data_IF_574310862349
#
_entry.id   IF_574310862349
#
_cell.length_a   1.000
_cell.length_b   1.000
_cell.length_c   1.000
_cell.angle_alpha   90.00
_cell.angle_beta   90.00
_cell.angle_gamma   90.00
#
_symmetry.space_group_name_H-M   'P 1'
#
loop_
_entity.id
_entity.type
_entity.pdbx_description
1 polymer ?
#
# COMPACT_ATOMS: atom_id res chain seq x y z
N UNK A 1 35.55 -39.15 25.65
CA UNK A 1 34.13 -38.96 25.90
C UNK A 1 33.04 -38.35 24.64
N UNK A 2 33.25 -39.28 23.42
CA UNK A 2 31.92 -38.62 22.56
C UNK A 2 30.44 -38.33 23.12
N UNK A 3 31.15 -36.84 23.14
CA UNK A 3 29.42 -36.28 23.72
C UNK A 3 28.33 -36.71 22.36
N UNK A 4 26.87 -37.60 22.64
CA UNK A 4 26.23 -37.90 21.24
C UNK A 4 25.73 -36.82 20.47
N UNK A 5 26.27 -35.52 21.17
CA UNK A 5 25.38 -34.68 20.02
C UNK A 5 25.67 -34.24 18.59
N UNK A 6 24.79 -34.51 17.45
CA UNK A 6 25.15 -34.24 16.56
C UNK A 6 24.52 -33.16 16.00
N UNK A 7 24.86 -32.40 15.03
CA UNK A 7 24.68 -31.37 13.89
C UNK A 7 23.09 -30.50 14.11
N UNK A 8 22.13 -30.32 15.17
CA UNK A 8 20.81 -29.67 14.64
C UNK A 8 21.23 -28.53 13.43
N UNK A 9 20.63 -29.08 12.49
CA UNK A 9 20.24 -28.08 11.46
C UNK A 9 18.97 -27.32 11.65
N UNK A 10 18.89 -26.61 12.16
CA UNK A 10 17.64 -25.57 12.23
C UNK A 10 18.02 -24.08 12.31
N UNK A 11 16.94 -23.06 12.35
CA UNK A 11 16.54 -21.50 12.08
C UNK A 11 18.17 -21.13 13.51
N UNK A 12 18.19 -21.79 14.48
CA UNK A 12 18.73 -20.97 15.69
C UNK A 12 20.62 -21.19 15.37
N UNK A 13 20.64 -22.71 15.04
CA UNK A 13 22.37 -23.27 14.52
C UNK A 13 22.65 -22.27 13.30
N UNK A 14 21.97 -21.93 12.30
CA UNK A 14 21.90 -21.41 11.17
C UNK A 14 22.06 -19.66 11.57
N UNK A 15 22.02 -19.11 12.51
CA UNK A 15 21.97 -17.77 13.12
C UNK A 15 23.10 -17.45 13.53
N UNK A 16 23.47 -18.81 14.75
CA UNK A 16 25.04 -18.79 15.48
C UNK A 16 25.98 -18.95 14.70
N UNK A 17 26.21 -19.85 14.04
CA UNK A 17 27.28 -19.98 12.49
C UNK A 17 27.03 -18.18 11.93
N UNK A 18 26.35 -18.19 11.46
CA UNK A 18 26.44 -16.49 10.59
C UNK A 18 26.94 -15.86 11.76
N UNK A 19 26.49 -15.29 12.78
CA UNK A 19 27.19 -14.73 13.87
C UNK A 19 28.69 -14.74 14.14
N UNK A 20 29.13 -16.14 14.30
CA UNK A 20 30.55 -16.15 14.51
C UNK A 20 31.06 -15.94 12.84
N UNK A 21 30.72 -16.04 11.74
CA UNK A 21 31.05 -15.94 10.39
C UNK A 21 31.19 -14.36 10.28
N UNK A 22 30.07 -13.44 10.41
CA UNK A 22 30.40 -12.35 10.63
C UNK A 22 31.61 -10.97 11.36
N UNK A 23 31.38 -11.88 12.66
CA UNK A 23 32.22 -11.63 13.68
C UNK A 23 33.66 -11.78 13.25
N UNK A 24 34.07 -13.12 12.48
CA UNK A 24 35.63 -13.63 11.82
C UNK A 24 36.21 -12.44 10.61
N UNK A 25 34.83 -12.13 10.13
CA UNK A 25 34.72 -10.96 8.61
C UNK A 25 35.21 -9.76 9.41
N UNK A 26 34.26 -9.31 9.98
CA UNK A 26 34.65 -7.92 10.67
C UNK A 26 36.05 -7.72 10.97
N UNK A 27 36.51 -9.18 12.28
CA UNK A 27 38.31 -9.10 12.74
C UNK A 27 38.78 -9.02 11.55
N UNK A 28 39.12 -9.52 10.28
CA UNK A 28 39.36 -9.54 9.51
C UNK A 28 39.77 -8.73 7.91
N UNK A 29 38.86 -7.49 8.89
CA UNK A 29 38.68 -6.39 7.91
C UNK A 29 37.71 -6.75 6.72
N UNK A 30 37.16 -7.87 5.96
CA UNK A 30 36.23 -8.15 5.00
C UNK A 30 34.48 -7.89 5.52
N UNK A 31 34.58 -7.38 4.46
CA UNK A 31 32.34 -6.94 3.69
C UNK A 31 31.78 -8.06 5.08
N UNK A 32 31.17 -7.55 5.87
CA UNK A 32 29.89 -7.77 6.46
C UNK A 32 28.82 -7.24 5.52
N UNK A 33 27.66 -8.27 6.05
CA UNK A 33 25.93 -7.70 5.41
C UNK A 33 25.92 -6.43 6.50
N UNK A 34 25.83 -5.42 5.75
CA UNK A 34 25.01 -4.44 6.35
C UNK A 34 23.37 -4.36 6.71
N UNK A 35 23.34 -4.56 8.41
CA UNK A 35 21.67 -4.91 8.86
C UNK A 35 21.00 -3.38 8.37
N UNK A 36 21.20 -2.74 8.22
CA UNK A 36 20.77 -1.83 7.88
C UNK A 36 19.84 -1.85 6.10
N UNK A 37 20.75 -2.27 5.56
CA UNK A 37 20.44 -2.17 4.54
C UNK A 37 19.73 -3.17 4.20
N UNK A 38 19.64 -4.59 5.20
CA UNK A 38 18.41 -5.40 4.90
C UNK A 38 17.70 -5.18 5.21
N UNK A 39 17.72 -4.67 6.61
CA UNK A 39 16.11 -3.93 6.80
C UNK A 39 15.44 -3.23 5.99
N UNK A 40 16.32 -2.23 4.97
CA UNK A 40 15.78 -1.76 4.38
C UNK A 40 15.26 -2.52 3.04
N UNK A 41 15.59 -3.38 2.43
CA UNK A 41 15.40 -4.61 1.74
C UNK A 41 14.20 -4.81 1.95
N UNK A 42 13.94 -5.35 3.32
CA UNK A 42 12.77 -5.70 4.11
C UNK A 42 11.65 -4.91 3.60
N UNK A 43 11.81 -3.85 3.84
CA UNK A 43 10.76 -2.25 3.98
C UNK A 43 10.27 -2.01 3.07
N UNK A 44 11.31 -2.00 2.35
CA UNK A 44 11.51 -0.86 0.70
C UNK A 44 11.34 -1.32 -0.57
N UNK A 45 12.28 -2.88 -0.67
CA UNK A 45 12.49 -3.00 -2.02
C UNK A 45 11.26 -3.72 -2.09
N UNK A 46 10.43 -3.57 -2.83
CA UNK A 46 9.38 -4.76 -3.01
C UNK A 46 9.97 -5.47 -4.01
N UNK A 47 9.81 -6.89 -3.34
CA UNK A 47 10.65 -7.60 -3.74
C UNK A 47 9.56 -8.32 -5.24
N UNK A 48 10.07 -8.11 -6.06
CA UNK A 48 9.19 -8.55 -7.85
C UNK A 48 8.30 -9.61 -7.13
N UNK A 49 7.28 -9.19 -7.75
CA UNK A 49 5.85 -10.70 -8.45
C UNK A 49 6.90 -11.50 -8.76
N UNK A 50 6.61 -12.66 -8.26
CA UNK A 50 7.21 -13.85 -9.27
C UNK A 50 6.75 -13.45 -10.76
N UNK A 51 7.51 -13.84 -11.53
CA UNK A 51 7.20 -14.17 -12.62
C UNK A 51 5.95 -14.86 -13.16
N UNK A 52 5.50 -15.93 -12.32
CA UNK A 52 4.30 -16.31 -13.21
C UNK A 52 2.93 -15.55 -11.92
N UNK A 53 3.31 -15.14 -10.19
CA UNK A 53 2.42 -14.24 -10.19
C UNK A 53 2.10 -12.75 -10.71
N UNK A 54 2.90 -12.33 -11.57
CA UNK A 54 2.90 -10.95 -12.76
C UNK A 54 2.29 -11.19 -14.12
N UNK A 55 2.56 -12.55 -14.23
CA UNK A 55 1.73 -13.13 -15.37
C UNK A 55 0.15 -13.19 -15.08
N UNK A 56 0.24 -14.23 -13.62
CA UNK A 56 -1.50 -14.77 -13.75
C UNK A 56 -2.10 -13.18 -13.42
N UNK A 57 -1.25 -12.01 -13.12
CA UNK A 57 -2.14 -10.88 -12.45
C UNK A 57 -2.79 -10.36 -13.79
N UNK A 58 -1.59 -10.23 -14.50
CA UNK A 58 -1.69 -9.20 -15.89
C UNK A 58 -2.67 -9.99 -16.90
N UNK A 59 -3.21 -11.58 -16.79
CA UNK A 59 -3.93 -12.26 -17.13
C UNK A 59 -5.30 -11.85 -16.17
N UNK A 60 -5.45 -11.28 -15.36
CA UNK A 60 -6.85 -11.30 -14.58
C UNK A 60 -6.83 -12.60 -13.49
N UNK A 61 -5.82 -13.47 -13.43
CA UNK A 61 -6.04 -15.01 -13.17
C UNK A 61 -5.20 -15.40 -11.63
N UNK A 62 -4.67 -14.09 -11.01
CA UNK A 62 -4.10 -14.09 -9.81
C UNK A 62 -5.18 -14.84 -9.04
N UNK A 63 -4.68 -16.40 -8.31
CA UNK A 63 -5.36 -16.88 -7.42
C UNK A 63 -5.24 -16.40 -5.81
N UNK A 64 -3.92 -15.65 -5.82
CA UNK A 64 -3.31 -15.07 -4.75
C UNK A 64 -4.63 -14.03 -4.41
N UNK A 65 -4.64 -12.69 -5.37
CA UNK A 65 -5.32 -11.65 -5.04
C UNK A 65 -6.90 -12.13 -5.49
N UNK A 66 -7.55 -12.80 -5.92
CA UNK A 66 -8.60 -13.40 -5.91
C UNK A 66 -9.19 -14.00 -4.42
N UNK A 67 -8.18 -14.67 -4.15
CA UNK A 67 -8.88 -15.18 -2.34
C UNK A 67 -8.37 -14.01 -1.86
N UNK A 68 -7.60 -12.86 -1.52
CA UNK A 68 -7.02 -12.19 -0.69
C UNK A 68 -8.85 -10.82 -0.94
N UNK A 69 -9.28 -10.93 -2.12
CA UNK A 69 -10.44 -10.28 -2.88
C UNK A 69 -12.00 -10.79 -1.64
N UNK A 70 -11.99 -12.08 -1.74
CA UNK A 70 -12.67 -13.09 -1.38
C UNK A 70 -12.74 -12.90 0.32
N UNK A 71 -11.53 -12.66 0.77
CA UNK A 71 -11.27 -12.86 2.38
C UNK A 71 -12.06 -11.37 2.64
N UNK A 72 -11.46 -10.47 1.96
CA UNK A 72 -11.56 -9.10 2.45
C UNK A 72 -13.17 -8.88 2.20
N UNK A 73 -13.20 -8.79 1.15
CA UNK A 73 -15.12 -8.90 0.92
C UNK A 73 -15.53 -9.80 2.01
N UNK A 74 -15.47 -10.84 2.44
CA UNK A 74 -16.08 -11.64 3.70
C UNK A 74 -16.11 -11.21 4.71
N UNK A 75 -14.96 -10.96 5.24
CA UNK A 75 -14.67 -9.92 6.10
C UNK A 75 -15.56 -8.87 6.96
N UNK A 76 -15.61 -8.58 5.73
CA UNK A 76 -16.83 -7.05 6.00
C UNK A 76 -18.37 -7.30 6.33
N UNK A 77 -18.41 -8.82 5.56
CA UNK A 77 -19.74 -9.26 5.59
C UNK A 77 -20.66 -9.85 6.92
N UNK A 78 -19.35 -10.98 7.60
CA UNK A 78 -19.28 -11.48 8.58
C UNK A 78 -19.16 -10.88 10.00
N UNK A 79 -20.42 -11.38 10.80
CA UNK A 79 -20.29 -11.16 12.45
C UNK A 79 -19.23 -11.19 13.22
N UNK A 80 -18.84 -12.76 12.86
CA UNK A 80 -18.16 -13.31 14.13
C UNK A 80 -16.93 -14.23 12.44
N UNK A 81 -15.89 -15.30 13.55
CA UNK A 81 -15.16 -15.87 12.65
C UNK A 81 -16.25 -17.32 11.61
N UNK A 82 -16.74 -17.67 12.84
CA UNK A 82 -17.22 -19.09 12.12
C UNK A 82 -18.73 -18.32 10.89
N UNK A 83 -19.32 -17.47 10.80
CA UNK A 83 -20.09 -17.07 9.86
C UNK A 83 -19.14 -16.43 8.79
N UNK A 84 -17.61 -16.18 8.72
CA UNK A 84 -16.84 -15.98 8.12
C UNK A 84 -16.09 -16.79 7.08
N UNK A 85 -16.00 -18.26 8.35
CA UNK A 85 -15.55 -19.78 7.35
C UNK A 85 -16.66 -20.29 6.81
N UNK A 86 -17.47 -20.12 7.22
CA UNK A 86 -19.72 -20.33 6.37
C UNK A 86 -19.51 -19.49 5.24
N UNK A 87 -18.97 -18.29 5.06
CA UNK A 87 -19.30 -18.01 3.97
C UNK A 87 -18.04 -18.20 2.99
N UNK A 88 -16.87 -18.45 3.44
CA UNK A 88 -15.70 -19.04 2.57
C UNK A 88 -16.26 -20.26 1.76
N UNK A 89 -16.68 -21.11 2.71
CA UNK A 89 -17.02 -22.75 2.18
C UNK A 89 -18.34 -22.34 1.26
N UNK A 90 -19.15 -21.63 1.53
CA UNK A 90 -20.09 -21.15 0.18
C UNK A 90 -19.95 -20.47 -0.95
N UNK A 91 -18.57 -20.24 -1.05
CA UNK A 91 -17.91 -19.10 -1.63
C UNK A 91 -17.15 -20.39 -2.36
N UNK A 92 -17.29 -21.70 -2.20
CA UNK A 92 -16.74 -22.56 -2.57
C UNK A 92 -15.15 -22.95 -2.20
N UNK A 93 -14.55 -22.60 -1.26
CA UNK A 93 -13.07 -22.73 -0.37
C UNK A 93 -13.61 -23.91 0.27
N UNK A 94 -12.60 -25.03 0.35
CA UNK A 94 -12.46 -26.02 0.89
C UNK A 94 -11.32 -25.48 1.94
N UNK A 95 -11.66 -25.26 3.43
CA UNK A 95 -11.01 -25.02 4.18
C UNK A 95 -10.17 -25.93 5.17
N UNK A 96 -8.66 -25.83 5.66
CA UNK A 96 -7.97 -26.97 6.31
C UNK A 96 -7.12 -26.03 7.52
N UNK A 97 -8.07 -26.23 8.60
CA UNK A 97 -7.71 -26.07 10.33
C UNK A 97 -6.06 -26.47 10.50
N UNK A 98 -5.26 -25.78 11.06
CA UNK A 98 -3.98 -26.78 11.54
C UNK A 98 -3.47 -24.89 12.50
N UNK A 99 -1.53 -24.94 12.45
CA UNK A 99 -0.94 -24.11 12.79
C UNK A 99 -1.49 -22.56 11.75
N UNK A 100 -1.33 -22.52 10.74
CA UNK A 100 -2.31 -21.75 10.30
C UNK A 100 -3.72 -22.04 9.14
N UNK A 101 -4.49 -21.15 9.15
CA UNK A 101 -5.99 -21.71 8.12
C UNK A 101 -5.27 -21.38 6.75
N UNK A 102 -5.92 -22.49 6.00
CA UNK A 102 -5.66 -22.73 4.50
C UNK A 102 -7.03 -22.23 3.78
N UNK A 103 -6.77 -22.00 2.55
CA UNK A 103 -8.02 -22.15 1.76
C UNK A 103 -7.57 -22.91 0.40
N UNK A 104 -8.44 -23.95 -0.02
CA UNK A 104 -8.42 -24.69 -1.46
C UNK A 104 -9.73 -24.09 -2.10
N UNK A 105 -9.72 -23.55 -3.29
CA UNK A 105 -10.51 -23.29 -4.98
C UNK A 105 -11.00 -24.94 -4.88
N UNK A 106 -12.54 -25.56 -5.31
CA UNK A 106 -12.21 -26.13 -6.52
C UNK A 106 -11.47 -26.07 -7.25
N UNK A 107 -11.21 -25.32 -8.14
CA UNK A 107 -9.91 -25.48 -9.29
C UNK A 107 -8.89 -25.79 -9.24
N UNK A 108 -8.07 -26.02 -7.95
CA UNK A 108 -6.96 -26.05 -7.85
C UNK A 108 -6.68 -27.47 -6.80
N UNK A 109 -5.53 -27.88 -6.93
CA UNK A 109 -5.16 -29.02 -6.20
C UNK A 109 -4.34 -29.00 -4.84
N UNK A 110 -4.15 -27.94 -4.68
CA UNK A 110 -3.27 -27.39 -3.37
C UNK A 110 -4.19 -26.21 -2.41
N UNK A 111 -3.34 -26.06 -1.02
CA UNK A 111 -4.33 -25.25 -0.41
C UNK A 111 -3.04 -24.13 -0.20
N UNK A 112 -3.62 -23.18 0.17
CA UNK A 112 -2.77 -21.91 -0.13
C UNK A 112 -3.07 -21.33 1.69
N UNK A 113 -1.60 -21.24 2.50
CA UNK A 113 -1.72 -20.92 4.16
C UNK A 113 -2.52 -19.54 3.94
N UNK A 114 -3.05 -18.62 4.74
CA UNK A 114 -3.42 -17.75 4.82
C UNK A 114 -2.21 -16.38 5.35
N UNK A 115 -0.82 -17.44 6.29
CA UNK A 115 -0.20 -16.38 6.15
C UNK A 115 1.06 -15.94 4.92
N UNK A 116 0.92 -16.70 3.71
CA UNK A 116 1.50 -16.57 2.70
C UNK A 116 1.19 -15.28 1.76
N UNK A 117 -0.06 -15.07 2.14
CA UNK A 117 -0.71 -13.77 1.49
C UNK A 117 -0.53 -12.42 1.90
N UNK A 118 0.19 -12.67 3.24
CA UNK A 118 0.70 -11.54 3.92
C UNK A 118 0.44 -11.42 5.27
N UNK A 119 0.85 -10.45 6.41
CA UNK A 119 0.76 -10.79 7.65
C UNK A 119 -0.40 -10.32 7.98
N UNK A 120 -1.15 -9.05 7.15
CA UNK A 120 -2.41 -9.03 7.58
C UNK A 120 -3.81 -10.09 7.50
N UNK A 121 -2.98 -10.91 6.61
CA UNK A 121 -3.98 -12.65 6.57
C UNK A 121 -3.46 -13.83 7.59
N UNK A 122 -3.11 -13.61 8.30
CA UNK A 122 -2.91 -14.30 9.52
C UNK A 122 -4.11 -14.35 10.51
N UNK A 123 -4.38 -15.37 10.79
CA UNK A 123 -5.68 -16.33 11.29
C UNK A 123 -5.83 -14.73 12.52
N UNK A 124 -5.14 -14.70 13.59
CA UNK A 124 -4.95 -13.85 14.29
C UNK A 124 -5.19 -12.30 13.75
N UNK A 125 -5.06 -11.77 12.63
CA UNK A 125 -5.35 -10.50 12.28
C UNK A 125 -6.59 -10.44 11.28
N UNK A 126 -7.04 -11.91 11.04
CA UNK A 126 -8.60 -11.89 10.27
C UNK A 126 -9.56 -11.60 11.21
N UNK A 127 -9.26 -12.34 12.98
CA UNK A 127 -9.77 -12.50 13.43
C UNK A 127 -10.20 -11.17 14.62
N UNK A 128 -8.89 -10.67 14.43
CA UNK A 128 -8.40 -9.00 14.86
C UNK A 128 -9.33 -7.83 14.09
N UNK A 129 -9.32 -8.28 13.01
CA UNK A 129 -10.14 -7.43 11.49
C UNK A 129 -12.04 -7.76 11.72
N UNK A 130 -12.86 -8.64 11.79
CA UNK A 130 -13.63 -8.68 12.12
C UNK A 130 -14.34 -8.15 13.48
N UNK A 131 -13.21 -8.61 14.40
CA UNK A 131 -13.94 -7.71 15.80
C UNK A 131 -13.36 -6.34 15.78
N UNK A 132 -12.65 -5.48 14.96
CA UNK A 132 -12.87 -4.08 14.95
C UNK A 132 -14.13 -3.70 13.64
N UNK A 133 -14.19 -4.62 13.03
CA UNK A 133 -16.14 -4.29 12.36
C UNK A 133 -16.96 -4.51 13.02
N UNK A 134 -17.20 -5.42 14.17
CA UNK A 134 -18.38 -5.95 14.82
C UNK A 134 -18.30 -4.55 15.99
N UNK A 135 -16.94 -4.27 16.38
CA UNK A 135 -16.41 -3.53 17.49
C UNK A 135 -17.16 -1.75 17.19
N UNK A 136 -17.03 -1.83 15.97
CA UNK A 136 -17.20 -0.69 14.97
C UNK A 136 -18.92 -0.63 15.24
N UNK A 137 -20.12 -0.68 16.06
CA UNK A 137 -20.95 -0.34 16.15
C UNK A 137 -20.80 1.37 15.78
N UNK A 138 -21.02 0.89 14.20
CA UNK A 138 -21.31 2.19 13.03
C UNK A 138 -22.71 2.06 12.83
N UNK A 139 -23.33 3.04 13.73
CA UNK A 139 -24.56 3.44 13.04
C UNK A 139 -24.79 3.40 11.54
N UNK A 140 -25.60 3.27 10.79
CA UNK A 140 -25.48 2.85 9.45
C UNK A 140 -24.88 4.12 8.83
N UNK A 141 -23.78 3.85 8.26
CA UNK A 141 -23.01 5.30 7.73
C UNK A 141 -23.98 6.50 7.12
N UNK A 142 -23.83 7.23 8.30
CA UNK A 142 -25.11 8.63 8.00
C UNK A 142 -24.61 8.86 6.48
N UNK A 143 -26.32 8.93 6.06
CA UNK A 143 -26.77 9.14 4.16
C UNK A 143 -25.53 9.98 3.83
N UNK A 144 -25.16 9.48 2.57
CA UNK A 144 -24.44 9.63 1.71
C UNK A 144 -25.88 10.76 0.47
N UNK A 145 -25.42 11.73 0.65
CA UNK A 145 -26.49 12.60 -0.34
C UNK A 145 -26.34 11.62 -1.73
N UNK A 146 -27.77 11.20 -2.15
CA UNK A 146 -28.46 10.91 -3.19
C UNK A 146 -28.15 11.25 -4.04
N UNK A 147 -28.53 10.68 -5.06
CA UNK A 147 -28.72 11.93 -6.83
C UNK A 147 -29.90 12.52 -7.10
N UNK A 148 -30.54 13.24 -7.44
CA UNK A 148 -31.84 14.06 -8.01
C UNK A 148 -32.12 13.18 -9.10
N UNK A 149 -33.17 13.00 -9.52
CA UNK A 149 -33.41 12.46 -10.60
C UNK A 149 -34.03 13.58 -11.31
N UNK A 150 -34.12 13.41 -12.36
CA UNK A 150 -34.21 14.78 -13.45
C UNK A 150 -35.83 13.83 -13.83
N UNK A 151 -36.67 14.55 -13.41
CA UNK A 151 -38.52 14.23 -14.25
C UNK A 151 -38.65 14.56 -15.57
N UNK A 152 -37.88 15.62 -16.25
CA UNK A 152 -38.15 15.73 -17.27
C UNK A 152 -37.45 15.08 -18.33
N UNK A 153 -36.23 14.39 -17.83
CA UNK A 153 -34.97 13.31 -19.04
C UNK A 153 -35.46 11.93 -18.46
N UNK A 154 -36.02 11.46 -17.66
CA UNK A 154 -36.41 9.87 -17.20
C UNK A 154 -37.29 9.04 -17.96
N UNK A 155 -37.02 8.54 -18.43
CA UNK A 155 -38.10 7.91 -19.13
C UNK A 155 -39.32 6.47 -18.12
N UNK A 156 -38.35 6.41 -17.12
CA UNK A 156 -39.67 5.91 -15.66
C UNK A 156 -40.50 6.56 -15.26
N UNK A 157 -39.84 8.51 -15.04
CA UNK A 157 -40.95 8.81 -14.78
C UNK A 157 -42.44 9.40 -15.84
N UNK A 158 -41.69 9.31 -16.93
CA UNK A 158 -43.19 9.17 -17.92
C UNK A 158 -43.69 8.56 -17.94
N UNK A 159 -43.02 6.65 -18.22
CA UNK A 159 -44.12 6.04 -18.17
C UNK A 159 -45.29 5.44 -16.39
N UNK A 160 -44.56 5.74 -15.39
CA UNK A 160 -44.77 5.37 -14.34
C UNK A 160 -45.52 6.30 -13.25
N UNK A 161 -46.55 6.68 -12.96
CA UNK A 161 -47.33 7.49 -12.14
C UNK A 161 -46.69 6.86 -10.47
N UNK A 162 -46.50 6.07 -10.31
CA UNK A 162 -45.76 5.22 -9.23
C UNK A 162 -44.42 5.20 -8.55
N UNK A 163 -43.48 5.31 -9.55
CA UNK A 163 -41.97 5.74 -9.96
C UNK A 163 -42.28 7.59 -9.88
N UNK A 164 -42.85 8.57 -10.37
CA UNK A 164 -42.78 9.87 -10.75
C UNK A 164 -43.27 10.21 -9.32
N UNK A 165 -44.22 9.56 -8.35
CA UNK A 165 -44.24 9.79 -7.01
C UNK A 165 -43.19 9.51 -6.15
N UNK A 166 -42.39 8.56 -6.29
CA UNK A 166 -41.70 7.90 -5.82
C UNK A 166 -40.75 8.95 -5.62
N UNK A 167 -40.43 9.42 -7.23
CA UNK A 167 -39.34 10.68 -7.64
C UNK A 167 -39.52 11.78 -6.88
N UNK A 168 -40.12 12.09 -6.74
CA UNK A 168 -40.92 13.85 -6.44
C UNK A 168 -40.33 13.48 -4.60
N UNK A 169 -40.83 12.58 -4.10
CA UNK A 169 -40.63 12.36 -2.37
C UNK A 169 -39.05 11.80 -1.82
N UNK A 170 -38.56 11.29 -2.93
CA UNK A 170 -36.80 11.10 -3.24
C UNK A 170 -36.05 12.35 -3.18
N UNK A 171 -36.45 13.19 -4.47
CA UNK A 171 -35.81 14.11 -4.91
C UNK A 171 -35.69 15.51 -3.77
N UNK A 172 -37.02 15.77 -3.09
CA UNK A 172 -37.56 16.69 -1.99
C UNK A 172 -36.56 16.02 -0.91
N UNK A 173 -36.46 15.14 -0.50
CA UNK A 173 -35.71 14.44 0.94
C UNK A 173 -34.08 14.55 0.40
N UNK A 174 -33.15 14.24 -0.81
CA UNK A 174 -32.47 14.41 -1.48
C UNK A 174 -31.82 16.28 -1.42
N UNK A 175 -33.04 17.26 -1.68
CA UNK A 175 -32.25 18.62 -1.94
C UNK A 175 -32.59 18.73 -0.18
N UNK A 176 -33.37 18.27 0.72
CA UNK A 176 -33.50 18.74 2.14
C UNK A 176 -31.99 18.56 2.74
N UNK A 177 -31.56 16.93 2.45
CA UNK A 177 -30.20 16.55 2.92
C UNK A 177 -29.04 17.63 2.38
N UNK A 178 -29.09 17.75 0.94
CA UNK A 178 -27.98 18.88 0.44
C UNK A 178 -27.91 20.31 1.15
N UNK A 179 -29.40 21.16 1.57
CA UNK A 179 -29.22 22.44 2.16
C UNK A 179 -28.86 22.18 3.32
N UNK A 180 -29.24 21.48 4.23
CA UNK A 180 -28.56 21.04 5.15
C UNK A 180 -27.44 20.87 6.04
N UNK A 181 -26.51 20.03 4.91
CA UNK A 181 -24.92 20.35 4.36
C UNK A 181 -24.56 21.51 4.24
N UNK A 182 -25.06 22.58 3.30
CA UNK A 182 -24.70 23.64 2.93
C UNK A 182 -24.92 24.37 4.17
N UNK A 183 -25.96 24.79 4.53
CA UNK A 183 -25.76 25.26 6.31
C UNK A 183 -24.83 25.09 6.86
N UNK A 184 -24.59 23.67 7.22
CA UNK A 184 -23.54 23.22 8.40
C UNK A 184 -21.95 23.62 8.11
N UNK A 185 -21.89 24.05 6.40
CA UNK A 185 -20.77 24.50 5.99
C UNK A 185 -20.44 25.94 5.30
N UNK A 186 -21.66 26.78 6.03
CA UNK A 186 -21.78 28.65 6.23
C UNK A 186 -22.26 28.58 4.58
N UNK A 187 -22.53 27.62 3.64
CA UNK A 187 -22.35 27.99 2.01
C UNK A 187 -23.95 28.69 2.13
N UNK A 188 -24.25 29.85 1.64
CA UNK A 188 -25.38 30.20 1.50
C UNK A 188 -25.91 30.57 -0.12
N UNK A 189 -24.63 30.39 -1.13
CA UNK A 189 -25.10 30.84 -2.36
C UNK A 189 -24.15 29.64 -3.04
N UNK A 190 -24.71 29.09 -4.21
CA UNK A 190 -24.06 28.78 -5.62
C UNK A 190 -22.36 28.78 -5.91
N UNK A 191 -22.80 30.27 -5.77
CA UNK A 191 -20.85 30.94 -5.86
C UNK A 191 -20.37 30.34 -5.30
N UNK A 192 -20.48 30.16 -3.46
CA UNK A 192 -19.95 30.27 -2.94
C UNK A 192 -19.66 28.62 -2.39
N UNK A 193 -20.89 27.88 -3.56
CA UNK A 193 -20.31 26.41 -3.08
C UNK A 193 -19.28 26.10 -4.39
N UNK A 194 -19.27 26.86 -5.84
CA UNK A 194 -18.30 26.60 -6.15
C UNK A 194 -16.84 27.18 -6.19
N UNK A 195 -16.74 28.25 -5.11
CA UNK A 195 -15.42 28.09 -4.79
C UNK A 195 -15.17 27.59 -3.85
N UNK A 196 -15.71 27.46 -3.02
CA UNK A 196 -15.78 26.06 -2.12
C UNK A 196 -15.54 24.46 -2.33
N UNK A 197 -15.63 24.36 -3.64
CA UNK A 197 -15.32 22.94 -4.08
C UNK A 197 -14.11 23.85 -5.18
N UNK A 198 -13.57 24.47 -5.15
CA UNK A 198 -12.12 24.73 -6.11
C UNK A 198 -11.52 24.67 -5.16
N UNK A 199 -11.70 25.77 -3.70
CA UNK A 199 -10.52 25.51 -2.72
C UNK A 199 -10.40 24.15 -2.44
N UNK A 200 -11.32 23.07 -2.31
CA UNK A 200 -11.24 21.98 -1.72
C UNK A 200 -10.45 20.83 -2.79
N UNK A 201 -10.35 21.86 -4.06
CA UNK A 201 -9.39 20.61 -5.04
C UNK A 201 -8.29 21.37 -5.17
N UNK A 202 -7.97 22.61 -4.91
CA UNK A 202 -6.57 23.02 -4.83
C UNK A 202 -5.89 22.16 -3.68
N UNK A 203 -6.59 22.09 -2.24
CA UNK A 203 -6.07 21.53 -1.63
C UNK A 203 -5.90 20.38 -1.40
N UNK A 204 -6.65 19.32 -2.00
CA UNK A 204 -6.49 17.99 -2.85
C UNK A 204 -5.22 18.06 -3.61
N UNK A 205 -4.66 18.83 -4.29
CA UNK A 205 -4.10 19.34 -5.31
C UNK A 205 -2.78 19.28 -4.91
N UNK A 206 -2.57 19.97 -3.78
CA UNK A 206 -1.44 20.39 -3.19
C UNK A 206 -1.25 19.27 -2.31
N UNK A 207 -2.04 18.45 -1.44
CA UNK A 207 -2.27 17.27 -1.17
C UNK A 207 -1.30 16.33 -1.37
N UNK A 208 -1.59 15.99 -3.01
CA UNK A 208 -0.89 15.42 -4.03
C UNK A 208 0.43 15.74 -4.34
N UNK A 209 0.79 17.00 -4.21
CA UNK A 209 2.16 17.34 -4.96
C UNK A 209 2.90 17.37 -3.84
N UNK A 210 2.90 17.00 -2.40
CA UNK A 210 3.41 17.49 -1.38
C UNK A 210 3.60 16.00 -1.26
N UNK A 211 2.78 14.59 -1.70
CA UNK A 211 3.04 12.86 -1.27
C UNK A 211 4.03 12.70 -2.98
N UNK A 212 3.85 13.63 -4.14
CA UNK A 212 4.50 13.74 -4.56
C UNK A 212 6.31 14.02 -4.38
N UNK A 213 6.87 14.98 -4.03
CA UNK A 213 7.38 15.76 -3.70
C UNK A 213 8.83 14.57 -2.32
N UNK A 214 7.48 14.20 -1.42
CA UNK A 214 8.31 12.86 -0.62
C UNK A 214 8.38 11.43 -1.42
N UNK A 215 7.54 11.50 -2.34
CA UNK A 215 7.97 9.60 -3.71
C UNK A 215 9.71 10.12 -3.59
N UNK A 216 9.89 11.25 -4.59
CA UNK A 216 11.06 11.67 -5.63
C UNK A 216 12.06 11.51 -4.00
N UNK A 217 12.12 11.97 -3.05
CA UNK A 217 13.09 12.21 -1.72
C UNK A 217 13.11 10.69 -1.23
N UNK A 218 12.21 9.63 -1.42
CA UNK A 218 12.31 8.61 -1.02
C UNK A 218 13.20 7.68 -2.71
N UNK A 219 12.65 7.85 -3.24
CA UNK A 219 13.32 7.42 -4.49
C UNK A 219 14.87 7.81 -4.62
N UNK A 220 15.23 9.06 -4.56
CA UNK A 220 16.45 9.51 -4.48
C UNK A 220 17.35 9.00 -3.06
N UNK A 221 16.91 8.92 -1.85
CA UNK A 221 17.32 8.22 -0.83
C UNK A 221 17.54 6.73 -0.90
N UNK A 222 16.71 5.82 -1.76
CA UNK A 222 16.86 4.65 -2.03
C UNK A 222 17.63 4.03 -2.94
N UNK A 223 18.10 5.03 -4.00
CA UNK A 223 19.43 5.13 -4.61
C UNK A 223 20.67 5.12 -4.28
N UNK A 224 20.28 5.91 -3.47
CA UNK A 224 21.64 6.75 -2.60
C UNK A 224 21.61 5.20 -1.68
N UNK A 225 21.12 4.56 -1.18
CA UNK A 225 21.27 3.41 0.03
C UNK A 225 21.76 1.95 -0.97
N UNK A 226 21.28 2.35 -2.32
CA UNK A 226 22.00 0.71 -2.72
C UNK A 226 23.57 1.23 -3.88
N UNK A 227 23.76 2.25 -4.08
CA UNK A 227 25.03 2.60 -4.15
C UNK A 227 26.09 2.77 -3.16
N UNK A 228 25.58 3.28 -1.34
CA UNK A 228 26.58 3.08 -0.55
C UNK A 228 26.79 1.46 -0.16
N UNK A 229 25.47 0.74 -0.14
CA UNK A 229 25.71 -0.56 -0.24
C UNK A 229 26.69 -1.49 -1.63
N UNK A 230 26.55 -0.87 -2.91
CA UNK A 230 27.37 -1.46 -3.87
C UNK A 230 29.07 -1.13 -3.28
N UNK A 231 29.46 0.24 -3.29
CA UNK A 231 30.52 0.83 -2.32
C UNK A 231 31.35 0.00 -1.29
N UNK A 232 30.03 -0.23 -0.22
CA UNK A 232 30.71 -0.98 0.84
C UNK A 232 31.06 -2.57 0.66
N UNK A 233 30.35 -3.26 -0.43
CA UNK A 233 30.56 -4.70 -0.88
C UNK A 233 31.67 -4.75 -1.89
N UNK A 234 31.82 -4.16 -3.23
CA UNK A 234 33.04 -4.02 -3.80
C UNK A 234 33.92 -3.38 -3.49
N UNK A 235 34.78 -2.47 -2.16
CA UNK A 235 35.71 -1.73 -1.80
C UNK A 235 37.15 -2.69 -1.58
N UNK A 236 36.86 -4.10 -1.47
CA UNK A 236 37.54 -4.98 -1.40
C UNK A 236 38.55 -4.99 -2.88
N UNK A 237 37.81 -5.64 -3.64
CA UNK A 237 38.07 -5.83 -5.42
C UNK A 237 38.42 -4.22 -6.01
N UNK A 238 38.00 -3.39 -5.53
CA UNK A 238 38.45 -2.04 -6.12
C UNK A 238 39.87 -1.68 -5.23
N UNK A 239 40.33 -1.47 -3.89
CA UNK A 239 41.32 -1.80 -3.17
C UNK A 239 42.71 -2.59 -3.72
N UNK A 240 42.54 -3.78 -4.31
CA UNK A 240 43.36 -4.51 -4.93
C UNK A 240 43.54 -4.17 -6.63
N UNK A 241 42.47 -3.86 -7.23
CA UNK A 241 42.60 -3.08 -8.66
C UNK A 241 43.62 -2.02 -8.26
N UNK A 242 43.37 -1.14 -7.70
CA UNK A 242 44.22 -0.07 -7.14
C UNK A 242 45.31 -0.30 -6.89
N UNK A 243 45.92 -1.51 -6.19
CA UNK A 243 47.20 -1.46 -5.77
C UNK A 243 47.86 -2.42 -6.39
N UNK A 244 47.78 -3.23 -8.08
CA UNK A 244 47.92 -3.96 -8.63
C UNK A 244 47.38 -3.58 -9.85
N UNK A 245 47.85 -2.62 -10.12
CA UNK A 245 46.84 -1.35 -11.89
C UNK A 245 47.48 -2.41 -12.84
N UNK A 246 48.84 -3.49 -12.98
CA UNK A 246 48.87 -3.79 -14.13
C UNK A 246 48.48 -5.48 -14.33
N UNK A 247 47.86 -5.35 -13.38
CA UNK A 247 47.08 -7.17 -13.56
C UNK A 247 45.78 -7.08 -14.49
N UNK A 248 46.12 -7.31 -15.69
CA UNK A 248 44.99 -7.17 -16.80
C UNK A 248 44.19 -8.34 -16.23
N UNK A 249 44.86 -9.70 -15.83
CA UNK A 249 44.08 -11.02 -15.63
C UNK A 249 42.96 -10.42 -14.68
N UNK A 250 43.27 -9.80 -13.22
CA UNK A 250 42.52 -9.42 -12.49
C UNK A 250 41.36 -8.37 -12.41
N UNK A 251 41.67 -7.48 -13.55
CA UNK A 251 40.61 -6.57 -14.26
C UNK A 251 39.91 -7.13 -14.80
N UNK A 252 40.07 -8.16 -15.81
CA UNK A 252 39.16 -9.08 -16.22
C UNK A 252 37.63 -9.20 -15.39
N UNK A 253 38.29 -10.64 -15.10
CA UNK A 253 37.25 -10.85 -13.92
C UNK A 253 36.64 -10.10 -13.30
N UNK A 254 37.08 -8.99 -12.39
CA UNK A 254 36.63 -8.21 -11.46
C UNK A 254 35.93 -6.93 -12.24
N UNK A 255 36.13 -6.79 -13.66
CA UNK A 255 35.76 -5.68 -14.15
C UNK A 255 34.11 -5.48 -13.74
N UNK A 256 33.21 -5.93 -13.79
CA UNK A 256 32.11 -5.49 -13.32
C UNK A 256 31.93 -5.09 -12.49
N UNK A 257 32.52 -5.40 -11.33
CA UNK A 257 32.08 -5.17 -10.23
C UNK A 257 33.13 -3.79 -9.42
N UNK A 258 34.48 -3.90 -10.24
CA UNK A 258 35.33 -2.46 -10.26
C UNK A 258 34.35 -1.26 -11.04
N UNK A 259 33.50 -1.54 -12.15
CA UNK A 259 32.76 -0.45 -12.90
C UNK A 259 31.53 0.07 -11.63
N UNK A 260 30.54 -0.86 -11.18
CA UNK A 260 30.02 -0.67 -10.48
C UNK A 260 30.24 -0.08 -9.20
N UNK A 261 31.62 -0.20 -8.79
CA UNK A 261 31.74 0.30 -7.70
C UNK A 261 32.27 1.85 -8.00
N UNK A 262 32.88 2.29 -9.17
CA UNK A 262 33.24 3.46 -9.43
C UNK A 262 32.05 4.64 -9.69
N UNK A 263 30.75 3.80 -10.66
CA UNK A 263 29.68 4.59 -10.61
C UNK A 263 28.91 4.79 -9.73
N UNK A 264 28.96 3.90 -8.53
CA UNK A 264 28.06 4.62 -7.25
C UNK A 264 29.07 5.61 -6.25
N UNK A 265 30.56 5.41 -6.51
CA UNK A 265 31.09 6.40 -5.87
C UNK A 265 31.44 7.87 -6.63
N UNK A 266 31.54 7.36 -7.59
CA UNK A 266 30.84 8.62 -8.68
C UNK A 266 29.63 9.70 -8.10
N UNK A 267 28.53 9.24 -8.63
CA UNK A 267 27.28 9.34 -7.95
C UNK A 267 26.83 10.10 -6.65
N UNK A 268 27.23 9.09 -5.46
CA UNK A 268 27.70 9.76 -4.29
C UNK A 268 28.69 10.95 -4.31
N UNK A 269 29.87 11.11 -4.94
CA UNK A 269 30.59 12.19 -5.01
C UNK A 269 29.80 13.40 -4.92
N UNK A 270 28.82 13.32 -5.89
CA UNK A 270 27.86 14.61 -6.40
C UNK A 270 27.16 15.18 -5.33
N UNK A 271 26.84 14.23 -4.33
CA UNK A 271 26.03 15.21 -3.37
C UNK A 271 26.57 14.82 -2.14
N UNK A 272 27.50 13.93 -1.68
CA UNK A 272 28.02 14.02 -0.24
C UNK A 272 29.54 14.04 -0.47
N UNK A 273 30.07 14.64 0.34
CA UNK A 273 31.94 14.91 1.03
C UNK A 273 32.20 13.31 1.78
N UNK A 274 30.79 12.89 2.10
CA UNK A 274 31.80 12.00 2.62
C UNK A 274 30.66 10.71 2.70
N UNK A 275 30.97 9.28 2.43
CA UNK A 275 30.20 8.08 2.63
C UNK A 275 29.10 8.02 3.40
N UNK A 276 27.72 8.35 2.89
CA UNK A 276 26.79 8.58 3.65
C UNK A 276 26.38 7.37 4.60
N UNK A 277 26.25 7.17 6.14
CA UNK A 277 25.93 6.43 6.84
C UNK A 277 24.43 5.14 6.51
N UNK A 278 24.59 4.55 6.28
CA UNK A 278 23.04 3.49 6.06
C UNK A 278 21.85 3.60 7.43
N UNK A 279 22.45 3.57 8.67
CA UNK A 279 21.74 3.61 9.41
C UNK A 279 20.59 5.26 9.17
N UNK A 280 21.54 6.58 8.88
CA UNK A 280 20.92 7.64 8.38
C UNK A 280 20.04 7.32 7.42
N UNK A 281 20.33 6.80 6.65
CA UNK A 281 19.31 6.83 5.23
C UNK A 281 17.93 6.17 5.77
N UNK A 282 18.39 4.83 6.20
CA UNK A 282 17.39 4.32 6.42
C UNK A 282 16.16 4.88 7.99
N UNK A 283 16.95 5.38 8.76
CA UNK A 283 15.64 6.65 9.91
C UNK A 283 15.20 7.62 8.66
N UNK A 284 16.07 8.31 7.88
CA UNK A 284 15.45 9.09 7.11
C UNK A 284 13.95 8.88 6.40
N UNK A 285 13.93 7.49 5.17
CA UNK A 285 12.89 6.87 4.59
C UNK A 285 12.34 6.62 6.12
N UNK A 286 12.51 5.62 6.71
CA UNK A 286 11.08 5.69 8.16
C UNK A 286 10.20 6.87 8.28
N UNK A 287 10.92 7.94 8.64
CA UNK A 287 10.05 9.20 8.66
C UNK A 287 9.49 10.05 7.62
N UNK A 288 10.22 9.57 6.32
CA UNK A 288 9.12 10.22 5.16
C UNK A 288 8.39 9.18 4.71
N UNK A 289 8.07 8.01 5.36
CA UNK A 289 6.93 7.40 5.31
C UNK A 289 5.77 7.40 5.74
N UNK A 290 6.44 7.38 6.98
CA UNK A 290 5.35 8.40 8.36
C UNK A 290 4.84 9.06 7.75
N UNK A 291 5.28 10.21 7.17
CA UNK A 291 4.67 11.29 6.74
C UNK A 291 3.68 11.26 5.46
N UNK A 292 4.41 10.18 4.88
CA UNK A 292 3.53 9.78 3.62
C UNK A 292 2.32 9.37 3.81
N UNK A 293 2.32 8.21 5.09
CA UNK A 293 1.01 7.54 5.62
C UNK A 293 -0.01 8.40 5.86
N UNK A 294 0.42 9.80 6.68
CA UNK A 294 -0.48 10.80 7.07
C UNK A 294 -1.10 11.26 6.01
N UNK A 295 -0.33 11.80 5.13
CA UNK A 295 -0.95 12.71 3.92
C UNK A 295 -1.21 12.14 3.12
N UNK A 296 -1.36 10.49 2.91
CA UNK A 296 -2.47 9.90 2.04
C UNK A 296 -3.61 9.63 2.57
N UNK A 297 -3.66 9.44 3.89
CA UNK A 297 -4.79 9.52 4.92
C UNK A 297 -5.76 10.80 4.46
N UNK A 298 -5.08 12.18 4.78
CA UNK A 298 -6.32 12.87 4.62
C UNK A 298 -5.97 13.32 3.08
N UNK A 299 -5.29 12.48 1.97
CA UNK A 299 -5.95 12.86 0.29
C UNK A 299 -6.86 11.98 0.25
N UNK A 300 -7.17 10.67 0.98
CA UNK A 300 -7.87 9.65 0.85
C UNK A 300 -9.69 10.14 1.33
N UNK A 301 -9.53 11.24 2.31
CA UNK A 301 -10.64 11.73 3.57
C UNK A 301 -11.39 12.32 2.34
N UNK A 302 -10.39 13.35 2.10
CA UNK A 302 -10.55 14.55 1.13
C UNK A 302 -12.09 13.90 -0.78
N UNK A 303 -11.45 12.74 -0.37
CA UNK A 303 -12.33 12.55 -1.23
C UNK A 303 -14.00 12.09 -1.11
N UNK A 304 -14.11 11.34 0.01
CA UNK A 304 -15.61 11.50 -0.25
C UNK A 304 -15.74 12.48 0.14
N UNK A 305 -15.12 13.90 0.98
CA UNK A 305 -15.86 15.33 0.93
C UNK A 305 -16.41 15.45 -0.51
N UNK A 306 -15.15 15.60 -1.33
CA UNK A 306 -15.46 15.87 -2.52
C UNK A 306 -16.43 15.27 -3.81
N UNK A 307 -16.55 14.05 -3.40
CA UNK A 307 -18.07 13.02 -4.22
C UNK A 307 -19.07 13.85 -3.51
N UNK A 308 -19.48 14.14 -2.48
CA UNK A 308 -20.58 14.69 -1.95
C UNK A 308 -20.23 16.59 -2.24
N UNK A 309 -19.39 16.91 -2.37
CA UNK A 309 -20.21 18.50 -2.82
C UNK A 309 -20.05 18.52 -4.62
N UNK A 310 -19.65 17.76 -5.37
CA UNK A 310 -20.18 17.69 -6.76
C UNK A 310 -21.73 16.73 -6.81
N UNK A 311 -21.80 15.82 -5.88
CA UNK A 311 -23.39 15.55 -6.09
C UNK A 311 -24.42 16.71 -5.63
N UNK A 312 -23.93 17.62 -4.68
CA UNK A 312 -24.59 18.32 -4.13
C UNK A 312 -25.02 19.71 -5.38
N UNK A 313 -23.59 19.91 -5.92
CA UNK A 313 -23.61 20.98 -7.09
C UNK A 313 -24.44 20.48 -8.22
N UNK A 314 -24.66 19.07 -8.93
CA UNK A 314 -25.22 18.28 -9.58
C UNK A 314 -26.77 18.23 -9.76
N UNK A 315 -27.20 18.12 -8.05
CA UNK A 315 -28.35 18.45 -7.61
C UNK A 315 -29.11 19.26 -7.81
N UNK A 316 -28.43 20.29 -7.03
CA UNK A 316 -28.95 21.68 -7.90
C UNK A 316 -28.83 22.09 -9.02
N UNK A 317 -27.89 21.84 -9.94
CA UNK A 317 -28.25 22.29 -11.26
C UNK A 317 -29.59 21.75 -12.08
N UNK A 318 -29.99 20.02 -11.44
CA UNK A 318 -31.46 19.66 -11.89
C UNK A 318 -32.50 20.33 -10.91
N UNK A 319 -32.40 20.47 -9.93
CA UNK A 319 -33.80 20.65 -9.11
C UNK A 319 -33.88 22.02 -9.37
N UNK A 320 -32.97 22.86 -9.16
CA UNK A 320 -33.65 24.29 -9.15
C UNK A 320 -33.50 25.18 -10.37
N UNK A 321 -33.10 24.41 -11.44
CA UNK A 321 -32.98 25.27 -12.98
C UNK A 321 -31.85 26.13 -12.42
N UNK A 322 -30.52 27.05 -13.77
CA UNK A 322 -29.50 27.09 -14.00
C UNK A 322 -29.60 28.46 -13.30
N UNK A 323 -30.93 29.12 -12.78
CA UNK A 323 -30.21 30.81 -12.57
C UNK A 323 -31.23 31.07 -11.09
N UNK A 324 -30.26 31.21 -10.32
CA UNK A 324 -30.84 31.69 -8.52
C UNK A 324 -29.70 32.61 -8.67
N UNK A 325 -29.77 33.93 -9.08
CA UNK A 325 -30.03 35.56 -8.77
C UNK A 325 -31.31 35.13 -7.63
N UNK A 326 -30.95 35.33 -6.64
CA UNK A 326 -32.51 36.33 -5.68
C UNK A 326 -31.38 37.30 -4.63
#
# INVERSE_FOLDING_TARGET
>A
MVTGRCYQSNKKSYHQIRYQSDKLCKENNLSVIDEFYESYKKKYKTNGKSWYENEQAKRGTSWKSRLQFDIDRMIKQSKDWDDFLKKMADLGYQIKYGKHIAFKPKDKLRFTRSKTIGEDYTEERLKERIAEISSIKTPAVKKRIGNVIDMNTNVKVKESKGYEYWAIKHNLNTMAESVIFLREQGIKSVKQLDEYIQKAADERQNLQDKIKVIDKEMLLLSATMEQVNTVKKYRVHYKEYKANPSDKSFFEEYKAQITLYENALSELKKSYSKLPDSKDILSKLDKLQEKKNTLMQEYSSSKSTMDELYKIRKNYGIYMGKEMER
#
